data_IF_724270404788
#
_entry.id   IF_724270404788
#
_cell.length_a   1.000
_cell.length_b   1.000
_cell.length_c   1.000
_cell.angle_alpha   90.00
_cell.angle_beta   90.00
_cell.angle_gamma   90.00
#
_symmetry.space_group_name_H-M   'P 1'
#
loop_
_entity.id
_entity.type
_entity.pdbx_description
1 polymer ?
#
# COMPACT_ATOMS: atom_id res chain seq x y z
N UNK A 1 -39.13 -38.73 32.90
CA UNK A 1 -38.30 -38.47 34.62
C UNK A 1 -37.33 -38.66 34.51
N UNK A 2 -36.64 -38.42 34.87
CA UNK A 2 -34.98 -38.12 35.32
C UNK A 2 -34.32 -37.15 34.28
N UNK A 3 -32.94 -36.42 34.86
CA UNK A 3 -32.53 -35.66 35.52
C UNK A 3 -31.73 -34.77 35.29
N UNK A 4 -31.38 -33.87 35.55
CA UNK A 4 -30.62 -33.41 36.71
C UNK A 4 -29.89 -31.42 36.66
N UNK A 5 -29.91 -31.08 37.28
CA UNK A 5 -30.40 -29.55 38.06
C UNK A 5 -28.41 -29.42 38.24
N UNK A 6 -27.93 -27.98 38.03
CA UNK A 6 -26.93 -27.93 38.09
C UNK A 6 -26.92 -26.40 39.04
N UNK A 7 -25.82 -26.87 40.16
CA UNK A 7 -26.00 -25.39 41.39
C UNK A 7 -25.59 -24.26 40.76
N UNK A 8 -26.14 -23.26 41.02
CA UNK A 8 -25.27 -21.82 41.25
C UNK A 8 -24.68 -21.70 42.45
N UNK A 9 -23.27 -21.28 42.29
CA UNK A 9 -22.40 -20.74 43.41
C UNK A 9 -21.49 -19.16 43.08
N UNK A 10 -22.04 -18.41 43.68
CA UNK A 10 -21.63 -17.01 43.85
C UNK A 10 -20.41 -17.17 44.51
N UNK A 11 -19.90 -15.33 44.33
CA UNK A 11 -18.96 -14.57 45.55
C UNK A 11 -17.72 -14.25 44.78
N UNK A 12 -17.31 -12.99 44.35
CA UNK A 12 -15.83 -12.83 44.42
C UNK A 12 -15.27 -11.14 43.49
N UNK A 13 -15.60 -10.62 44.54
CA UNK A 13 -15.01 -8.89 43.73
C UNK A 13 -14.11 -8.61 43.92
N UNK A 14 -13.26 -7.76 42.98
CA UNK A 14 -12.39 -7.13 42.97
C UNK A 14 -10.52 -7.61 43.27
N UNK A 15 -10.17 -7.76 42.15
CA UNK A 15 -8.38 -7.49 41.82
C UNK A 15 -8.10 -6.64 41.21
N UNK A 16 -8.02 -5.58 41.88
CA UNK A 16 -6.81 -4.37 40.39
C UNK A 16 -5.82 -5.25 40.92
N UNK A 17 -4.77 -5.49 39.91
CA UNK A 17 -3.38 -5.75 39.81
C UNK A 17 -3.00 -6.59 38.90
N UNK A 18 -2.21 -6.36 37.80
CA UNK A 18 -1.05 -4.95 37.57
C UNK A 18 -0.37 -5.14 35.91
N UNK A 19 0.28 -4.37 35.61
CA UNK A 19 1.24 -4.91 34.32
C UNK A 19 1.85 -6.03 34.62
N UNK A 20 1.59 -6.95 33.55
CA UNK A 20 1.69 -8.21 33.19
C UNK A 20 1.96 -8.09 31.74
N UNK A 21 2.78 -7.70 30.69
CA UNK A 21 3.73 -8.90 29.98
C UNK A 21 3.05 -9.70 29.37
N UNK A 22 2.29 -9.49 28.23
CA UNK A 22 2.17 -10.36 27.11
C UNK A 22 2.72 -9.48 26.38
N UNK A 23 4.21 -10.25 26.33
CA UNK A 23 5.48 -10.49 25.24
C UNK A 23 4.80 -11.96 24.15
N UNK A 24 4.04 -11.14 24.20
CA UNK A 24 3.64 -11.82 22.58
C UNK A 24 4.40 -11.35 21.19
N UNK A 25 4.99 -11.40 20.87
CA UNK A 25 5.98 -11.44 19.67
C UNK A 25 5.36 -12.19 18.38
N UNK A 26 3.82 -11.82 18.35
CA UNK A 26 3.07 -12.02 17.24
C UNK A 26 4.12 -10.74 15.84
N UNK A 27 5.08 -11.64 15.57
CA UNK A 27 5.01 -10.69 14.40
C UNK A 27 4.26 -9.99 13.54
N UNK A 28 4.25 -8.97 13.62
CA UNK A 28 2.28 -7.57 13.19
C UNK A 28 2.83 -7.90 11.87
N UNK A 29 2.42 -8.85 10.80
CA UNK A 29 2.17 -8.85 9.56
C UNK A 29 2.35 -7.07 9.04
N UNK A 30 3.00 -6.82 8.34
CA UNK A 30 3.02 -5.38 7.58
C UNK A 30 1.77 -5.02 6.81
N UNK A 31 1.30 -3.84 7.22
CA UNK A 31 0.41 -2.94 6.83
C UNK A 31 0.32 -3.39 4.89
N UNK A 32 -0.38 -4.12 4.47
CA UNK A 32 -0.25 -4.53 3.05
C UNK A 32 -0.39 -3.06 2.33
N UNK A 33 -1.06 -2.12 2.72
CA UNK A 33 -0.68 -1.14 1.81
C UNK A 33 0.73 -0.56 1.40
N UNK A 34 1.50 -1.31 2.08
CA UNK A 34 3.21 -0.49 2.11
C UNK A 34 3.53 -0.98 1.02
N UNK A 35 3.66 -2.47 0.73
CA UNK A 35 3.70 -3.22 -0.60
C UNK A 35 3.48 -2.53 -1.77
N UNK A 36 1.57 -1.73 -2.24
CA UNK A 36 1.32 -1.11 -2.75
C UNK A 36 2.19 0.27 -2.60
N UNK A 37 2.54 0.84 -1.85
CA UNK A 37 3.03 2.36 -1.97
C UNK A 37 4.56 1.95 -2.73
N UNK A 38 5.18 0.92 -2.19
CA UNK A 38 6.79 0.97 -2.46
C UNK A 38 6.26 0.40 -4.12
N UNK A 39 5.60 -0.22 -4.40
CA UNK A 39 5.62 -0.54 -6.22
C UNK A 39 4.87 0.44 -6.97
N UNK A 40 4.31 1.26 -5.88
CA UNK A 40 3.81 2.77 -6.84
C UNK A 40 4.82 3.72 -7.04
N UNK A 41 5.98 3.71 -6.70
CA UNK A 41 7.09 4.37 -5.97
C UNK A 41 7.81 3.97 -7.38
N UNK A 42 8.31 2.81 -7.39
CA UNK A 42 8.22 1.61 -8.48
C UNK A 42 8.69 2.05 -9.88
N UNK A 43 7.07 2.44 -10.14
CA UNK A 43 6.64 2.49 -10.95
C UNK A 43 7.00 3.48 -11.06
N UNK A 44 6.65 4.72 -11.08
CA UNK A 44 6.85 6.05 -11.00
C UNK A 44 8.60 6.57 -10.99
N UNK A 45 9.17 6.06 -10.98
CA UNK A 45 10.94 6.32 -10.92
C UNK A 45 11.16 5.34 -12.57
N UNK A 46 10.41 4.54 -12.81
CA UNK A 46 10.92 3.44 -14.41
C UNK A 46 9.60 4.52 -14.97
N UNK A 47 8.85 5.36 -14.97
CA UNK A 47 8.28 6.03 -15.94
C UNK A 47 9.05 7.52 -15.99
N UNK A 48 9.87 8.13 -15.25
CA UNK A 48 10.82 8.97 -15.06
C UNK A 48 11.72 9.02 -15.43
N UNK A 49 12.51 7.60 -15.28
CA UNK A 49 13.70 7.30 -16.39
C UNK A 49 13.16 6.67 -17.83
N UNK A 50 12.42 6.85 -18.34
CA UNK A 50 11.81 6.51 -19.27
C UNK A 50 11.66 7.88 -19.80
N UNK A 51 11.16 8.59 -19.49
CA UNK A 51 11.25 10.02 -20.29
C UNK A 51 12.19 10.60 -20.95
N UNK A 52 13.62 10.15 -20.18
CA UNK A 52 15.28 10.51 -21.33
C UNK A 52 15.07 9.60 -21.93
N UNK A 53 14.69 8.33 -22.20
CA UNK A 53 14.71 7.33 -23.35
C UNK A 53 13.81 7.26 -24.38
N UNK A 54 12.53 8.12 -24.24
CA UNK A 54 11.67 8.16 -25.11
C UNK A 54 10.93 9.35 -25.12
N UNK A 55 11.52 10.80 -26.01
CA UNK A 55 11.08 11.66 -25.91
C UNK A 55 9.36 11.48 -26.35
N UNK A 56 8.95 10.79 -27.40
CA UNK A 56 7.73 10.51 -28.26
C UNK A 56 6.94 10.99 -26.61
N UNK A 57 7.21 9.42 -25.94
CA UNK A 57 6.27 9.51 -24.69
C UNK A 57 6.51 10.18 -23.77
N UNK A 58 7.68 11.18 -23.57
CA UNK A 58 7.93 11.73 -22.94
C UNK A 58 7.05 12.57 -21.62
N UNK A 59 6.15 13.27 -22.29
CA UNK A 59 4.32 13.66 -21.87
C UNK A 59 3.85 13.01 -20.62
N UNK A 60 3.58 11.38 -21.39
CA UNK A 60 2.72 10.67 -20.95
C UNK A 60 3.22 10.11 -19.84
N UNK A 61 4.49 9.74 -20.25
CA UNK A 61 5.75 9.42 -19.02
C UNK A 61 5.52 9.96 -17.65
N UNK A 62 5.69 11.36 -18.11
CA UNK A 62 5.49 11.98 -17.14
C UNK A 62 4.23 12.11 -16.31
N UNK A 63 3.15 12.12 -17.26
CA UNK A 63 1.90 12.07 -16.37
C UNK A 63 1.65 10.57 -15.41
N UNK A 64 2.30 9.67 -15.65
CA UNK A 64 2.20 8.47 -14.62
C UNK A 64 3.33 8.57 -13.68
N UNK A 65 4.35 9.24 -13.71
CA UNK A 65 4.87 9.38 -12.35
C UNK A 65 4.39 10.24 -11.87
N UNK A 66 3.72 11.10 -12.18
CA UNK A 66 3.31 11.71 -11.08
C UNK A 66 2.19 11.66 -10.67
N UNK A 67 1.12 11.01 -11.16
CA UNK A 67 -0.30 10.15 -10.66
C UNK A 67 0.47 8.30 -9.71
N UNK A 68 1.25 8.15 -10.23
CA UNK A 68 1.74 6.89 -9.44
C UNK A 68 3.08 7.63 -8.38
N UNK A 69 3.52 8.71 -8.34
CA UNK A 69 3.33 9.34 -7.05
C UNK A 69 2.64 9.24 -5.71
N UNK A 70 1.77 10.51 -6.50
CA UNK A 70 0.79 10.94 -5.85
C UNK A 70 -0.21 9.44 -4.87
N UNK A 71 -0.41 8.39 -5.83
CA UNK A 71 -0.49 7.18 -5.22
C UNK A 71 0.23 6.81 -4.34
N UNK A 72 1.55 6.37 -4.22
CA UNK A 72 2.25 6.52 -3.00
C UNK A 72 2.42 6.95 -1.98
N UNK A 73 1.88 8.15 -2.00
CA UNK A 73 1.76 9.16 -1.19
C UNK A 73 0.28 9.20 -0.17
N UNK A 74 -0.62 8.94 -1.12
CA UNK A 74 -1.94 8.42 -0.17
C UNK A 74 -2.03 7.36 0.43
N UNK A 75 -1.23 6.07 -0.46
CA UNK A 75 -1.51 4.98 0.59
C UNK A 75 -0.74 5.00 1.82
N UNK A 76 0.60 5.91 2.06
CA UNK A 76 1.52 6.37 3.09
C UNK A 76 0.47 7.22 4.35
N UNK A 77 -0.07 8.04 3.55
CA UNK A 77 -0.86 8.33 4.47
C UNK A 77 -2.62 8.04 5.21
N UNK A 78 -2.86 6.99 4.53
CA UNK A 78 -3.94 6.16 5.28
C UNK A 78 -3.50 5.21 6.11
N UNK A 79 -2.04 4.55 5.98
CA UNK A 79 -1.19 3.83 6.71
C UNK A 79 -0.80 4.53 8.20
N UNK A 80 -0.17 5.69 7.55
CA UNK A 80 0.02 6.63 9.20
C UNK A 80 -1.12 6.95 9.88
N UNK A 81 -2.75 7.35 9.26
CA UNK A 81 -3.75 8.05 9.72
C UNK A 81 -4.05 6.36 10.49
N UNK A 82 -4.16 5.16 10.05
CA UNK A 82 -4.52 4.31 11.02
C UNK A 82 -3.79 3.34 11.99
N UNK A 83 -2.51 4.35 11.78
CA UNK A 83 -1.51 4.11 13.04
C UNK A 83 -1.35 4.71 14.15
N UNK A 84 -2.75 6.09 14.14
CA UNK A 84 -2.76 7.09 14.72
C UNK A 84 -1.44 8.76 14.44
N UNK A 85 -1.14 8.01 13.67
CA UNK A 85 0.46 9.10 13.58
C UNK A 85 -0.49 10.15 12.38
N UNK A 86 -0.28 10.98 13.17
CA UNK A 86 -0.50 12.46 12.08
C UNK A 86 1.04 12.40 11.43
N UNK A 87 0.77 12.31 10.30
CA UNK A 87 2.10 12.59 9.30
C UNK A 87 1.85 14.15 9.05
N UNK A 88 2.72 14.92 9.28
CA UNK A 88 3.12 16.10 8.61
C UNK A 88 3.02 16.29 7.49
N UNK A 89 2.66 16.71 6.42
CA UNK A 89 2.66 16.42 4.97
C UNK A 89 4.04 17.09 4.49
N UNK A 90 5.00 17.46 5.64
CA UNK A 90 6.16 18.66 5.18
C UNK A 90 7.54 17.19 5.45
N UNK A 91 7.18 16.21 5.66
CA UNK A 91 8.20 15.03 5.69
C UNK A 91 9.03 14.65 4.45
N UNK A 92 9.24 14.87 3.61
CA UNK A 92 9.42 14.07 2.42
C UNK A 92 10.67 14.15 1.96
N UNK A 93 11.30 12.85 2.84
CA UNK A 93 12.19 12.55 2.95
C UNK A 93 12.51 11.63 1.21
N UNK A 94 13.25 12.57 0.33
CA UNK A 94 14.27 12.31 -0.93
C UNK A 94 14.88 11.16 -0.91
N UNK A 95 14.06 9.77 -1.02
CA UNK A 95 14.74 8.83 -1.17
C UNK A 95 15.60 8.23 -2.16
N UNK A 96 16.51 8.87 -2.39
CA UNK A 96 17.69 8.33 -3.62
C UNK A 96 17.72 7.26 -3.57
N UNK A 97 17.17 6.59 -4.87
CA UNK A 97 17.40 4.75 -5.00
C UNK A 97 19.17 5.21 -5.83
N UNK A 98 20.23 5.08 -5.70
CA UNK A 98 21.10 4.64 -6.21
C UNK A 98 20.89 3.48 -7.20
N UNK A 99 20.28 3.71 -8.69
CA UNK A 99 20.22 2.66 -9.29
C UNK A 99 21.79 1.94 -9.65
N UNK A 100 21.66 0.87 -9.31
CA UNK A 100 22.81 -0.21 -10.15
C UNK A 100 23.51 0.00 -11.07
N UNK A 101 24.67 0.55 -11.14
CA UNK A 101 25.20 0.84 -12.36
C UNK A 101 25.58 -0.43 -12.79
N UNK A 102 25.14 -1.07 -14.09
CA UNK A 102 25.00 -2.30 -14.90
C UNK A 102 23.70 -3.23 -15.19
N UNK A 103 22.49 -2.24 -15.11
CA UNK A 103 21.27 -2.95 -15.73
C UNK A 103 20.92 -2.91 -16.40
N UNK A 104 20.48 -3.71 -17.54
CA UNK A 104 20.03 -3.08 -19.21
C UNK A 104 18.82 -2.16 -18.45
N UNK A 105 18.92 -1.05 -19.27
CA UNK A 105 18.22 0.35 -19.64
C UNK A 105 16.83 -0.06 -19.11
N UNK A 106 15.32 0.61 -18.54
CA UNK A 106 14.25 -0.03 -18.55
C UNK A 106 13.54 0.16 -19.76
N UNK A 107 12.17 -0.68 -20.27
CA UNK A 107 11.72 -0.68 -21.48
C UNK A 107 10.35 -0.22 -21.26
N UNK A 108 9.74 0.35 -22.03
CA UNK A 108 8.04 0.98 -21.91
C UNK A 108 7.44 -0.46 -21.52
N UNK A 109 7.40 -1.69 -22.02
CA UNK A 109 6.79 -2.99 -22.00
C UNK A 109 6.93 -3.45 -20.75
N UNK A 110 8.21 -3.62 -20.12
CA UNK A 110 8.59 -3.70 -18.73
C UNK A 110 7.31 -2.70 -17.49
N UNK A 111 7.70 -1.30 -18.18
CA UNK A 111 6.68 -0.48 -17.19
C UNK A 111 5.28 -0.97 -17.38
N UNK A 112 5.05 -1.17 -18.32
CA UNK A 112 3.53 -1.57 -18.77
C UNK A 112 3.29 -2.75 -17.78
N UNK A 113 3.78 -3.80 -18.13
CA UNK A 113 3.32 -4.96 -17.46
C UNK A 113 3.42 -4.67 -15.80
N UNK A 114 4.53 -4.05 -15.42
CA UNK A 114 4.03 -3.33 -13.90
C UNK A 114 3.18 -2.70 -13.43
N UNK A 115 2.58 -1.78 -13.92
CA UNK A 115 1.40 -1.46 -14.20
C UNK A 115 -0.16 -2.30 -14.38
N UNK A 116 0.12 -3.15 -14.98
CA UNK A 116 -1.07 -4.33 -15.27
C UNK A 116 -1.19 -5.19 -14.12
N UNK A 117 0.16 -5.34 -13.41
CA UNK A 117 0.82 -5.95 -12.24
C UNK A 117 -0.15 -5.46 -10.79
N UNK A 118 0.16 -3.69 -10.52
CA UNK A 118 -0.18 -2.66 -9.61
C UNK A 118 -1.81 -2.72 -10.06
N UNK A 119 -2.07 -2.58 -10.84
CA UNK A 119 -3.77 -3.27 -10.95
C UNK A 119 -4.42 -3.92 -10.61
N UNK A 120 -3.74 -5.46 -10.84
CA UNK A 120 -4.45 -6.74 -10.17
C UNK A 120 -4.50 -6.76 -9.02
N UNK A 121 -3.16 -6.38 -8.69
CA UNK A 121 -3.25 -6.28 -6.82
C UNK A 121 -4.07 -5.30 -6.63
N UNK A 122 -3.94 -4.27 -6.66
CA UNK A 122 -4.84 -3.19 -5.86
C UNK A 122 -6.30 -3.47 -6.24
N UNK A 123 -6.59 -4.04 -7.08
CA UNK A 123 -8.01 -4.94 -7.65
C UNK A 123 -8.62 -6.30 -6.43
N UNK A 124 -7.38 -6.86 -6.41
CA UNK A 124 -7.22 -7.57 -5.13
C UNK A 124 -7.33 -7.52 -4.01
N UNK A 125 -6.40 -6.57 -3.47
CA UNK A 125 -6.85 -6.39 -1.91
C UNK A 125 -7.81 -5.40 -1.88
N UNK A 126 -8.65 -4.72 -2.79
CA UNK A 126 -9.69 -3.91 -2.49
C UNK A 126 -10.76 -4.63 -2.11
N UNK A 127 -10.96 -5.69 -2.67
CA UNK A 127 -11.77 -6.80 -2.40
C UNK A 127 -11.97 -7.48 -1.01
N UNK A 128 -10.89 -7.62 -0.46
CA UNK A 128 -10.57 -7.64 1.27
C UNK A 128 -10.47 -6.85 1.88
N UNK A 129 -10.43 -5.65 1.80
CA UNK A 129 -10.85 -4.41 2.20
C UNK A 129 -11.87 -3.88 2.55
N UNK A 130 -12.13 -2.91 3.94
CA UNK A 130 -13.44 -2.15 3.64
C UNK A 130 -13.71 -0.69 3.70
N UNK A 131 -14.49 0.51 3.37
CA UNK A 131 -14.53 1.71 3.26
C UNK A 131 -13.47 2.23 3.03
N UNK A 132 -12.77 3.38 3.08
CA UNK A 132 -12.06 3.91 2.29
C UNK A 132 -10.64 3.35 1.99
N UNK A 133 -9.90 2.48 2.11
CA UNK A 133 -8.90 1.47 1.82
C UNK A 133 -9.27 0.57 0.71
N UNK A 134 -10.89 0.32 1.15
CA UNK A 134 -11.11 -0.62 -0.51
C UNK A 134 -11.41 0.50 -1.83
N UNK A 135 -11.76 1.55 -1.23
CA UNK A 135 -12.07 2.74 -2.35
C UNK A 135 -10.89 3.41 -3.05
N UNK A 136 -9.59 3.77 -2.04
CA UNK A 136 -8.67 4.42 -2.86
C UNK A 136 -8.11 3.03 -3.39
N UNK A 137 -8.28 1.65 -2.71
CA UNK A 137 -7.44 0.40 -4.02
C UNK A 137 -8.26 0.62 -5.41
N UNK A 138 -9.35 0.45 -5.00
CA UNK A 138 -10.03 0.31 -6.39
C UNK A 138 -9.81 1.58 -7.21
N UNK A 139 -9.34 2.35 -7.20
CA UNK A 139 -9.21 4.02 -7.47
C UNK A 139 -7.96 4.00 -8.15
N UNK A 140 -6.81 3.46 -7.49
CA UNK A 140 -5.95 3.48 -7.91
C UNK A 140 -5.58 1.95 -9.24
N UNK A 141 -6.60 1.11 -8.74
CA UNK A 141 -6.94 -0.10 -9.93
C UNK A 141 -7.25 0.76 -11.17
N UNK A 142 -8.23 1.42 -10.96
CA UNK A 142 -8.78 2.36 -12.52
C UNK A 142 -7.55 2.93 -12.81
N UNK A 143 -6.92 4.17 -12.20
CA UNK A 143 -6.05 4.75 -12.78
C UNK A 143 -5.15 3.88 -13.79
N UNK A 144 -4.38 2.72 -12.76
CA UNK A 144 -3.57 1.78 -13.56
C UNK A 144 -3.81 1.04 -15.32
N UNK A 145 -4.92 0.67 -14.90
CA UNK A 145 -5.62 0.53 -15.99
C UNK A 145 -6.05 1.82 -17.30
N UNK A 146 -6.40 3.37 -16.68
CA UNK A 146 -6.32 4.27 -18.07
C UNK A 146 -4.88 4.05 -18.23
N UNK A 147 -3.81 4.34 -17.41
CA UNK A 147 -2.37 4.52 -17.90
C UNK A 147 -1.85 3.40 -18.66
N UNK A 148 -2.22 2.24 -18.61
CA UNK A 148 -2.35 1.17 -19.78
C UNK A 148 -2.70 1.51 -20.99
N UNK A 149 -4.20 1.46 -21.01
CA UNK A 149 -4.96 1.28 -22.04
C UNK A 149 -4.78 2.59 -22.80
N UNK A 150 -4.36 4.08 -22.36
CA UNK A 150 -4.55 5.34 -23.02
C UNK A 150 -3.08 6.30 -23.43
N UNK A 151 -2.79 6.10 -22.12
CA UNK A 151 -1.14 6.60 -22.09
C UNK A 151 0.19 6.10 -22.57
N UNK A 152 -0.48 4.62 -22.37
CA UNK A 152 1.21 3.77 -22.98
C UNK A 152 0.59 2.70 -24.14
#
# INVERSE_FOLDING_TARGET
MRWSSATIGGVGVLGVAGCGLSDDDTETEPDPLLAQAASARQDAATARALTALDPGLAGALGVIADERTAHADALDSEVARMAGITTDPTASGTSTTTAPAGGAPPTVEQLRESLVRSQRTSAGLARTLTGYRAGLLASISAACGVQTEVLL
#
